data_IF_376500574160
#
_entry.id   IF_376500574160
#
_cell.length_a   1.000
_cell.length_b   1.000
_cell.length_c   1.000
_cell.angle_alpha   90.00
_cell.angle_beta   90.00
_cell.angle_gamma   90.00
#
_symmetry.space_group_name_H-M   'P 1'
#
loop_
_entity.id
_entity.type
_entity.pdbx_description
1 polymer ?
#
# COMPACT_ATOMS: atom_id res chain seq x y z
N UNK A 1 -8.13 69.45 -14.86
CA UNK A 1 -7.10 68.67 -15.24
C UNK A 1 -7.01 67.72 -15.12
N UNK A 2 -7.28 66.75 -16.43
CA UNK A 2 -7.44 65.56 -16.37
C UNK A 2 -6.20 64.54 -16.57
N UNK A 3 -5.81 64.40 -15.09
CA UNK A 3 -4.85 63.37 -14.97
C UNK A 3 -4.74 61.97 -15.75
N UNK A 4 -3.84 62.03 -16.77
CA UNK A 4 -3.91 60.80 -17.65
C UNK A 4 -4.53 59.35 -16.13
N UNK A 5 -5.85 59.36 -16.63
CA UNK A 5 -5.94 57.54 -15.62
C UNK A 5 -5.40 56.68 -15.82
N UNK A 6 -4.45 56.28 -16.76
CA UNK A 6 -3.40 55.22 -17.00
C UNK A 6 -2.54 55.80 -17.20
N UNK A 7 -1.51 56.18 -16.53
CA UNK A 7 0.10 56.13 -16.43
C UNK A 7 0.31 54.74 -17.30
N UNK A 8 1.11 55.04 -18.33
CA UNK A 8 1.84 54.01 -19.19
C UNK A 8 2.91 53.26 -18.53
N UNK A 9 3.00 53.84 -17.18
CA UNK A 9 4.12 52.95 -16.53
C UNK A 9 3.52 51.42 -15.49
N UNK A 10 2.10 52.14 -15.36
CA UNK A 10 1.19 51.42 -14.56
C UNK A 10 0.68 50.21 -15.62
N UNK A 11 0.21 50.82 -16.67
CA UNK A 11 -0.19 49.52 -17.79
C UNK A 11 0.87 48.46 -18.22
N UNK A 12 2.09 48.94 -18.21
CA UNK A 12 3.20 48.19 -18.79
C UNK A 12 3.45 47.15 -18.02
N UNK A 13 3.73 47.54 -16.30
CA UNK A 13 4.34 46.31 -14.68
C UNK A 13 2.72 45.34 -15.25
N UNK A 14 1.58 45.95 -14.81
CA UNK A 14 0.55 45.28 -15.37
C UNK A 14 0.39 44.00 -16.03
N UNK A 15 0.85 44.71 -17.20
CA UNK A 15 0.80 44.14 -18.68
C UNK A 15 1.96 42.55 -18.17
N UNK A 16 3.29 42.71 -17.99
CA UNK A 16 4.61 42.52 -17.81
C UNK A 16 3.94 41.24 -16.87
N UNK A 17 3.53 41.41 -15.33
CA UNK A 17 2.95 40.67 -14.49
C UNK A 17 2.08 39.65 -14.74
N UNK A 18 1.05 39.90 -15.61
CA UNK A 18 -0.16 39.00 -16.10
C UNK A 18 0.19 37.70 -16.93
N UNK A 19 1.81 38.50 -18.02
CA UNK A 19 2.42 37.82 -18.70
C UNK A 19 3.50 36.42 -18.15
N UNK A 20 3.95 37.05 -16.84
CA UNK A 20 4.60 35.76 -15.98
C UNK A 20 3.71 35.01 -15.74
N UNK A 21 2.87 35.26 -14.95
CA UNK A 21 1.83 34.14 -14.84
C UNK A 21 0.92 33.24 -15.93
N UNK A 22 1.31 34.00 -16.68
CA UNK A 22 0.61 33.08 -17.75
C UNK A 22 1.80 31.87 -17.97
N UNK A 23 3.12 32.37 -18.41
CA UNK A 23 4.11 31.79 -18.39
C UNK A 23 4.24 30.47 -17.71
N UNK A 24 3.92 31.25 -16.43
CA UNK A 24 4.30 30.02 -14.77
C UNK A 24 3.72 28.87 -15.18
N UNK A 25 1.92 29.18 -15.35
CA UNK A 25 0.61 28.30 -15.91
C UNK A 25 0.98 27.59 -16.72
N UNK A 26 1.68 28.54 -17.79
CA UNK A 26 1.78 27.37 -18.99
C UNK A 26 2.76 25.88 -18.40
N UNK A 27 4.14 26.72 -17.71
CA UNK A 27 5.09 25.66 -17.67
C UNK A 27 4.77 24.65 -16.84
N UNK A 28 3.82 24.47 -15.63
CA UNK A 28 3.26 23.73 -14.84
C UNK A 28 2.41 23.15 -15.50
N UNK A 29 1.79 23.23 -16.78
CA UNK A 29 1.20 22.65 -17.36
C UNK A 29 1.35 21.33 -18.40
N UNK A 30 2.53 22.27 -18.84
CA UNK A 30 3.50 20.93 -19.59
C UNK A 30 3.68 20.31 -18.84
N UNK A 31 4.32 20.35 -18.03
CA UNK A 31 5.22 19.47 -16.83
C UNK A 31 4.18 17.91 -16.96
N UNK A 32 3.30 18.99 -16.02
CA UNK A 32 2.14 18.08 -15.32
C UNK A 32 1.85 16.69 -16.73
N UNK A 33 1.77 17.48 -17.82
CA UNK A 33 1.14 16.55 -18.80
C UNK A 33 2.35 15.82 -19.62
N UNK A 34 3.78 15.76 -19.51
CA UNK A 34 4.46 14.33 -19.42
C UNK A 34 4.44 13.52 -18.24
N UNK A 35 4.24 13.78 -16.92
CA UNK A 35 4.36 13.11 -15.66
C UNK A 35 3.14 12.29 -16.00
N UNK A 36 2.01 12.71 -16.66
CA UNK A 36 0.98 12.36 -16.63
C UNK A 36 0.64 10.84 -17.94
N UNK A 37 1.84 11.04 -18.76
CA UNK A 37 2.39 10.00 -19.70
C UNK A 37 2.94 8.77 -19.15
N UNK A 38 3.82 9.27 -18.10
CA UNK A 38 4.54 8.51 -17.50
C UNK A 38 3.47 7.66 -16.57
N UNK A 39 2.72 7.69 -15.82
CA UNK A 39 1.70 7.19 -15.15
C UNK A 39 0.98 6.24 -16.13
N UNK A 40 0.58 7.00 -17.11
CA UNK A 40 -0.66 6.07 -17.83
C UNK A 40 -0.29 5.01 -18.67
N UNK A 41 1.16 4.76 -19.05
CA UNK A 41 1.85 3.37 -19.27
C UNK A 41 1.94 2.41 -18.13
N UNK A 42 1.77 2.43 -17.28
CA UNK A 42 1.72 1.48 -16.78
C UNK A 42 0.24 0.56 -16.79
N UNK A 43 0.52 -0.65 -17.75
CA UNK A 43 -0.75 -1.29 -17.36
C UNK A 43 -0.72 -1.96 -15.95
N UNK A 44 -1.96 -1.57 -15.06
CA UNK A 44 -2.46 -2.72 -14.77
C UNK A 44 -3.16 -3.85 -14.89
N UNK A 45 -2.64 -5.11 -14.52
CA UNK A 45 -2.92 -6.08 -14.92
C UNK A 45 -3.95 -7.22 -13.33
N UNK A 46 -5.16 -7.38 -13.40
CA UNK A 46 -6.18 -8.05 -12.45
C UNK A 46 -5.59 -9.38 -12.38
N UNK A 47 -5.24 -9.92 -11.37
CA UNK A 47 -4.65 -11.18 -11.37
C UNK A 47 -6.27 -11.99 -10.28
N UNK A 48 -7.02 -11.02 -9.87
CA UNK A 48 -7.99 -11.65 -8.98
C UNK A 48 -8.58 -10.76 -8.49
N UNK A 49 -10.33 -11.10 -8.62
CA UNK A 49 -11.23 -10.35 -8.32
C UNK A 49 -12.45 -10.66 -7.47
N UNK A 50 -12.51 -10.33 -6.50
CA UNK A 50 -13.35 -11.30 -5.49
C UNK A 50 -14.35 -10.36 -4.30
N UNK A 51 -15.57 -10.15 -4.99
CA UNK A 51 -16.59 -9.57 -4.40
C UNK A 51 -17.03 -9.58 -3.37
N UNK A 52 -17.12 -8.89 -1.83
CA UNK A 52 -17.38 -9.35 -0.52
C UNK A 52 -18.79 -8.83 0.09
N UNK A 53 -19.43 -9.32 0.75
CA UNK A 53 -20.40 -9.00 0.95
C UNK A 53 -21.22 -7.59 1.55
N UNK A 54 -21.64 -6.72 1.47
CA UNK A 54 -21.81 -5.70 1.58
C UNK A 54 -21.07 -4.19 0.76
N UNK A 55 -20.62 -4.47 -0.16
CA UNK A 55 -20.49 -3.58 -1.20
C UNK A 55 -19.38 -3.20 -1.36
N UNK A 56 -18.32 -4.43 -0.85
CA UNK A 56 -16.50 -4.52 -0.44
C UNK A 56 -16.18 -4.91 -1.99
N UNK A 57 -15.15 -4.99 -2.03
CA UNK A 57 -14.51 -5.56 -3.50
C UNK A 57 -13.23 -6.26 -2.74
N UNK A 58 -12.28 -7.40 -3.08
CA UNK A 58 -11.17 -7.28 -2.85
C UNK A 58 -9.96 -7.73 -3.96
N UNK A 59 -9.33 -7.27 -4.33
CA UNK A 59 -8.41 -7.15 -5.54
C UNK A 59 -6.91 -7.30 -5.92
N UNK A 60 -6.99 -8.61 -6.24
CA UNK A 60 -5.23 -8.60 -6.41
C UNK A 60 -4.82 -8.29 -7.84
N UNK A 61 -3.69 -7.11 -7.93
CA UNK A 61 -3.56 -6.86 -9.15
C UNK A 61 -1.94 -6.24 -8.96
N UNK A 62 -1.63 -6.59 -10.32
CA UNK A 62 0.27 -6.44 -10.53
C UNK A 62 0.39 -5.20 -11.32
N UNK A 63 1.25 -4.02 -10.57
CA UNK A 63 1.73 -3.33 -11.92
C UNK A 63 3.52 -3.77 -11.84
N UNK A 64 3.65 -3.92 -13.02
CA UNK A 64 5.20 -3.90 -13.78
C UNK A 64 5.82 -5.94 -13.11
N UNK A 65 6.57 -5.86 -12.27
CA UNK A 65 6.84 -6.32 -11.23
C UNK A 65 6.20 -6.57 -9.82
N UNK A 66 5.37 -5.99 -9.55
CA UNK A 66 4.66 -5.57 -8.36
C UNK A 66 3.75 -6.40 -7.85
N UNK A 67 2.98 -6.88 -7.08
CA UNK A 67 1.88 -7.14 -6.53
C UNK A 67 1.17 -6.31 -5.30
N UNK A 68 0.08 -5.67 -5.82
CA UNK A 68 -0.88 -5.30 -4.51
C UNK A 68 -1.93 -5.96 -4.47
N UNK A 69 -3.11 -6.50 -2.89
CA UNK A 69 -3.47 -6.57 -2.47
C UNK A 69 -4.31 -5.49 -1.89
N UNK A 70 -5.36 -5.00 -2.64
CA UNK A 70 -6.67 -3.68 -2.21
C UNK A 70 -8.23 -4.40 -1.70
N UNK A 71 -7.93 -4.14 -0.55
CA UNK A 71 -9.57 -4.09 -0.32
C UNK A 71 -10.26 -2.67 -0.09
N UNK A 72 -11.73 -2.48 -0.09
CA UNK A 72 -12.30 -1.41 0.06
C UNK A 72 -13.71 -1.67 -0.87
N UNK A 73 -14.88 -0.56 0.23
CA UNK A 73 -15.88 -0.58 -0.40
C UNK A 73 -16.10 0.36 -1.73
N UNK A 74 -17.12 0.69 -2.36
CA UNK A 74 -17.63 1.28 -3.59
C UNK A 74 -17.54 2.95 -2.98
N UNK A 75 -18.16 2.85 -1.89
CA UNK A 75 -18.37 4.28 -0.91
C UNK A 75 -18.34 4.68 0.52
N UNK A 76 -16.61 4.16 0.65
CA UNK A 76 -16.21 4.18 1.57
C UNK A 76 -14.51 4.01 1.34
N UNK A 77 -13.68 3.83 2.47
CA UNK A 77 -12.90 3.26 2.66
C UNK A 77 -11.92 2.15 2.33
N UNK A 78 -10.85 2.17 1.98
CA UNK A 78 -10.06 1.54 1.24
C UNK A 78 -8.70 1.03 1.37
N UNK A 79 -7.84 -0.32 1.95
CA UNK A 79 -6.99 -0.11 2.07
C UNK A 79 -6.56 -1.02 1.11
N UNK A 80 -5.04 -0.56 0.71
CA UNK A 80 -3.96 -1.24 -0.29
C UNK A 80 -2.59 -1.59 0.45
N UNK A 81 -2.38 -2.64 -0.07
CA UNK A 81 -1.05 -3.37 0.96
C UNK A 81 -0.22 -3.90 -0.52
N UNK A 82 1.02 -3.56 -0.66
CA UNK A 82 1.92 -4.38 -1.29
C UNK A 82 2.46 -5.95 -0.94
N UNK A 83 2.19 -6.49 -1.43
CA UNK A 83 2.12 -8.08 -1.26
C UNK A 83 3.39 -8.85 -1.69
N UNK A 84 3.91 -8.19 -3.21
CA UNK A 84 5.12 -8.70 -3.64
C UNK A 84 5.88 -7.46 -3.95
N UNK A 85 7.20 -7.04 -3.56
CA UNK A 85 8.17 -6.09 -4.22
C UNK A 85 9.13 -6.41 -5.05
N UNK A 86 9.48 -5.53 -5.98
CA UNK A 86 10.37 -5.79 -6.86
C UNK A 86 11.78 -5.93 -6.31
N UNK A 87 12.40 -6.99 -6.11
CA UNK A 87 14.01 -6.89 -6.53
C UNK A 87 14.89 -5.76 -6.17
N UNK A 88 14.63 -4.88 -7.04
CA UNK A 88 15.10 -4.02 -7.96
C UNK A 88 15.18 -2.61 -6.70
N UNK A 89 14.49 -2.74 -5.81
CA UNK A 89 13.77 -1.62 -5.19
C UNK A 89 14.18 -1.79 -3.47
N UNK A 90 14.89 -2.83 -3.08
CA UNK A 90 15.21 -2.84 -1.72
C UNK A 90 16.12 -1.87 -1.28
N UNK A 91 17.15 -1.45 -1.69
CA UNK A 91 17.90 -0.68 -1.38
C UNK A 91 17.62 0.89 -0.91
N UNK A 92 16.52 1.54 -1.66
CA UNK A 92 15.89 2.69 -0.94
C UNK A 92 14.76 3.12 -0.38
N UNK A 93 14.16 2.32 0.54
CA UNK A 93 13.06 2.82 1.65
C UNK A 93 13.87 2.84 2.99
N UNK A 94 14.15 4.34 3.13
CA UNK A 94 14.17 5.20 4.52
C UNK A 94 12.90 4.68 5.25
N UNK A 95 12.69 3.68 6.11
CA UNK A 95 12.10 3.76 7.61
C UNK A 95 11.81 4.87 8.18
N UNK A 96 10.64 6.06 7.59
CA UNK A 96 10.01 6.76 8.50
C UNK A 96 8.57 6.80 8.27
N UNK A 97 8.14 5.99 9.88
CA UNK A 97 6.98 5.81 10.51
C UNK A 97 7.40 5.32 11.93
N UNK A 98 8.27 6.19 12.29
CA UNK A 98 8.28 6.05 14.02
C UNK A 98 6.95 6.77 14.61
N UNK A 99 5.84 6.71 14.74
CA UNK A 99 5.15 7.30 15.53
C UNK A 99 4.63 6.18 16.42
N UNK A 100 5.45 6.61 17.84
CA UNK A 100 5.23 5.91 18.91
C UNK A 100 3.87 5.27 19.88
N UNK A 101 3.83 3.64 19.44
CA UNK A 101 2.68 3.61 20.08
C UNK A 101 4.04 2.51 21.55
N UNK A 102 4.56 3.47 22.54
CA UNK A 102 4.68 2.62 23.64
C UNK A 102 3.15 1.85 24.20
N UNK A 103 2.97 0.61 24.27
CA UNK A 103 2.59 0.28 25.46
C UNK A 103 2.52 -1.42 25.26
N UNK A 104 3.30 -2.38 26.07
CA UNK A 104 3.38 -3.83 27.10
C UNK A 104 3.64 -4.43 25.80
N UNK A 105 4.36 -5.52 26.54
CA UNK A 105 5.00 -7.06 26.90
C UNK A 105 4.20 -7.70 25.84
N UNK A 106 4.51 -8.83 26.02
CA UNK A 106 4.13 -10.44 25.46
C UNK A 106 3.58 -10.95 24.15
N UNK A 107 4.45 -10.90 22.90
CA UNK A 107 4.28 -12.50 22.10
C UNK A 107 6.02 -12.26 21.36
N UNK A 108 6.98 -13.05 21.80
CA UNK A 108 7.94 -13.09 20.88
C UNK A 108 7.69 -14.84 20.30
N UNK A 109 7.24 -14.37 19.09
CA UNK A 109 7.37 -15.78 18.24
C UNK A 109 7.44 -14.75 16.81
N UNK A 110 9.22 -15.29 15.92
CA UNK A 110 9.59 -16.40 16.25
C UNK A 110 10.07 -16.44 14.72
N UNK A 111 11.01 -15.95 14.05
CA UNK A 111 11.58 -16.41 13.04
C UNK A 111 13.15 -15.84 12.94
N UNK A 112 14.40 -16.06 14.03
CA UNK A 112 15.47 -15.52 14.18
C UNK A 112 15.94 -16.90 14.92
N UNK A 113 16.11 -18.05 14.69
CA UNK A 113 17.00 -19.19 15.54
C UNK A 113 17.19 -21.12 14.70
N UNK A 114 17.27 -20.47 13.24
CA UNK A 114 18.16 -20.89 12.26
C UNK A 114 18.97 -21.51 11.68
N UNK A 115 20.10 -20.56 12.14
CA UNK A 115 21.51 -20.46 11.73
C UNK A 115 22.41 -21.02 12.85
N UNK A 116 22.65 -21.86 13.02
CA UNK A 116 23.71 -22.72 13.90
C UNK A 116 23.60 -23.47 14.97
N UNK A 117 22.60 -25.15 14.43
CA UNK A 117 23.27 -25.88 15.98
C UNK A 117 23.20 -27.12 14.71
N UNK A 118 24.35 -27.86 15.01
CA UNK A 118 24.68 -28.99 14.41
C UNK A 118 24.33 -29.96 15.53
N UNK A 119 23.20 -30.75 14.99
CA UNK A 119 22.60 -31.75 15.90
C UNK A 119 21.97 -33.09 14.73
N UNK A 120 22.77 -34.32 15.03
CA UNK A 120 22.39 -35.63 14.51
C UNK A 120 20.85 -36.05 14.43
N UNK A 121 20.34 -36.95 13.65
CA UNK A 121 18.83 -36.98 13.48
C UNK A 121 18.57 -38.31 14.50
N UNK A 122 18.02 -37.75 15.14
CA UNK A 122 17.31 -39.04 16.22
C UNK A 122 16.02 -39.23 15.60
N UNK A 123 15.80 -40.35 15.06
CA UNK A 123 14.20 -40.70 14.52
C UNK A 123 13.18 -41.07 15.46
N UNK A 124 12.13 -39.74 15.88
CA UNK A 124 11.40 -39.75 16.38
C UNK A 124 10.28 -40.57 15.22
N UNK A 125 10.05 -41.59 15.55
CA UNK A 125 8.30 -42.50 15.01
C UNK A 125 7.78 -41.80 15.46
N UNK A 126 7.16 -40.48 14.84
CA UNK A 126 5.69 -40.27 15.80
C UNK A 126 4.14 -41.32 15.89
N UNK A 127 3.74 -41.67 16.42
CA UNK A 127 2.55 -42.72 16.59
C UNK A 127 1.28 -41.54 15.52
N UNK A 128 0.77 -42.58 14.69
CA UNK A 128 -0.25 -42.04 13.86
C UNK A 128 -1.29 -41.35 14.96
N UNK A 129 -2.23 -40.41 14.35
CA UNK A 129 -3.13 -39.84 14.95
C UNK A 129 -4.17 -40.67 14.86
N UNK A 130 -4.69 -41.32 16.32
CA UNK A 130 -5.42 -41.67 16.59
C UNK A 130 -6.91 -41.06 16.19
N UNK A 131 -7.91 -41.43 15.47
CA UNK A 131 -9.60 -40.89 15.21
C UNK A 131 -10.48 -41.52 16.54
N UNK A 132 -10.30 -39.99 17.64
CA UNK A 132 -11.41 -39.91 18.66
C UNK A 132 -12.79 -39.91 17.83
N UNK A 133 -13.65 -40.56 18.27
CA UNK A 133 -15.03 -40.86 17.88
C UNK A 133 -15.32 -39.78 18.75
N UNK A 134 -16.53 -38.53 17.75
CA UNK A 134 -17.35 -37.36 18.55
C UNK A 134 -18.15 -37.55 19.87
N UNK A 135 -18.69 -39.09 19.67
CA UNK A 135 -20.28 -39.46 20.65
C UNK A 135 -19.10 -39.48 21.93
N UNK A 136 -17.74 -39.93 22.27
CA UNK A 136 -16.81 -39.78 23.47
C UNK A 136 -16.61 -38.45 23.82
N UNK A 137 -16.67 -37.37 23.11
CA UNK A 137 -16.26 -35.98 23.30
C UNK A 137 -17.64 -35.33 24.07
N UNK A 138 -18.68 -35.70 23.51
CA UNK A 138 -19.52 -35.06 23.77
C UNK A 138 -20.46 -35.94 25.06
N UNK A 139 -19.74 -37.37 25.65
CA UNK A 139 -20.36 -37.64 26.71
C UNK A 139 -19.59 -37.72 27.94
N UNK A 140 -17.91 -36.72 27.30
CA UNK A 140 -17.13 -36.32 28.89
C UNK A 140 -17.83 -34.89 28.43
N UNK A 141 -18.40 -34.35 27.71
CA UNK A 141 -19.39 -32.70 28.18
C UNK A 141 -20.42 -32.99 29.05
N UNK A 142 -20.84 -34.28 29.06
CA UNK A 142 -22.16 -33.97 29.51
C UNK A 142 -22.49 -34.98 30.74
N UNK A 143 -21.35 -34.76 31.55
CA UNK A 143 -20.90 -35.62 33.07
C UNK A 143 -20.67 -34.54 33.72
N UNK A 144 -20.97 -32.96 33.57
CA UNK A 144 -20.72 -31.73 34.34
C UNK A 144 -22.27 -31.33 34.65
#
# INVERSE_FOLDING_TARGET
MNENIFNSYTISTVLIFLALFVLTAFFIRKKSSSLKKIINNKKINIIEYSPIRGGYSAIVFSVENEKFFFVGHKSGNSNLVQILQSEAEKDNRFVDNSNNIKNNDDVKIGLSELKNKKVTPKIETKKPLEQVNISDLLALHKKG
#
